data_IF_096850231422
#
_entry.id   IF_096850231422
#
_cell.length_a   1.000
_cell.length_b   1.000
_cell.length_c   1.000
_cell.angle_alpha   90.00
_cell.angle_beta   90.00
_cell.angle_gamma   90.00
#
_symmetry.space_group_name_H-M   'P 1'
#
loop_
_entity.id
_entity.type
_entity.pdbx_description
1 polymer ?
#
# COMPACT_ATOMS: atom_id res chain seq x y z
N UNK A 1 44.12 -46.58 -47.67
CA UNK A 1 45.36 -46.54 -47.74
C UNK A 1 45.56 -45.91 -46.09
N UNK A 2 46.01 -46.57 -45.21
CA UNK A 2 46.68 -46.25 -43.33
C UNK A 2 45.55 -45.77 -42.89
N UNK A 3 45.65 -46.87 -41.85
CA UNK A 3 45.23 -47.05 -39.97
C UNK A 3 46.64 -46.29 -39.65
N UNK A 4 45.86 -45.50 -38.27
CA UNK A 4 46.78 -45.01 -37.31
C UNK A 4 45.63 -44.69 -36.39
N UNK A 5 46.06 -46.05 -35.24
CA UNK A 5 45.93 -45.83 -33.84
C UNK A 5 45.18 -45.30 -33.21
N UNK A 6 44.33 -45.76 -32.27
CA UNK A 6 43.82 -45.10 -30.91
C UNK A 6 44.50 -46.35 -29.80
N UNK A 7 45.95 -45.25 -29.88
CA UNK A 7 46.45 -45.95 -28.02
C UNK A 7 47.34 -44.87 -27.91
N UNK A 8 46.93 -43.82 -26.98
CA UNK A 8 47.87 -42.75 -26.54
C UNK A 8 47.17 -41.78 -25.65
N UNK A 9 46.19 -41.92 -25.41
CA UNK A 9 45.88 -40.95 -24.26
C UNK A 9 44.69 -41.03 -22.89
N UNK A 10 45.58 -42.07 -22.36
CA UNK A 10 45.45 -42.27 -20.67
C UNK A 10 46.94 -42.72 -20.24
N UNK A 11 47.01 -41.35 -19.88
CA UNK A 11 48.07 -41.31 -18.66
C UNK A 11 48.45 -39.95 -18.01
N UNK A 12 47.55 -39.31 -17.21
CA UNK A 12 47.77 -38.36 -16.41
C UNK A 12 46.69 -37.52 -15.81
N UNK A 13 45.17 -38.09 -15.41
CA UNK A 13 44.56 -38.15 -14.28
C UNK A 13 45.21 -38.29 -13.36
N UNK A 14 46.26 -36.95 -12.85
CA UNK A 14 46.78 -36.84 -11.57
C UNK A 14 45.37 -35.88 -10.86
N UNK A 15 45.48 -36.71 -9.85
CA UNK A 15 44.43 -36.65 -8.58
C UNK A 15 44.44 -35.42 -8.02
N UNK A 16 43.37 -34.53 -8.51
CA UNK A 16 42.85 -33.47 -8.15
C UNK A 16 41.59 -33.65 -6.98
N UNK A 17 42.08 -33.75 -5.61
CA UNK A 17 40.62 -34.12 -4.57
C UNK A 17 39.90 -32.82 -4.68
N UNK A 18 38.81 -33.02 -4.56
CA UNK A 18 37.50 -32.43 -4.53
C UNK A 18 37.82 -31.70 -3.31
N UNK A 19 38.16 -30.82 -2.58
CA UNK A 19 37.39 -29.87 -1.49
C UNK A 19 36.61 -29.54 -1.67
N UNK A 20 35.25 -29.93 -1.29
CA UNK A 20 34.19 -30.01 -0.51
C UNK A 20 34.34 -28.94 0.53
N UNK A 21 34.36 -27.73 0.03
CA UNK A 21 34.49 -26.41 1.07
C UNK A 21 32.76 -26.80 1.58
N UNK A 22 32.62 -26.56 3.00
CA UNK A 22 31.55 -26.54 3.78
C UNK A 22 31.20 -25.10 3.36
N UNK A 23 30.13 -25.04 2.76
CA UNK A 23 29.35 -24.02 3.10
C UNK A 23 28.75 -23.68 4.28
N UNK A 24 29.53 -22.90 4.83
CA UNK A 24 29.72 -22.16 6.14
C UNK A 24 28.53 -20.93 5.85
N UNK A 25 27.27 -21.52 6.08
CA UNK A 25 26.49 -20.75 6.44
C UNK A 25 27.21 -19.26 7.05
N UNK A 26 26.91 -18.36 6.89
CA UNK A 26 27.27 -17.03 6.77
C UNK A 26 26.21 -16.70 8.33
N UNK A 27 25.93 -17.37 9.24
CA UNK A 27 25.31 -16.71 10.40
C UNK A 27 25.87 -15.14 10.75
N UNK A 28 25.33 -14.38 9.99
CA UNK A 28 25.24 -13.18 10.48
C UNK A 28 25.07 -12.30 11.98
N UNK A 29 26.20 -12.70 12.60
CA UNK A 29 26.65 -12.50 13.76
C UNK A 29 25.61 -11.67 14.65
N UNK A 30 24.25 -11.83 15.34
CA UNK A 30 23.51 -11.07 16.11
C UNK A 30 24.06 -9.91 16.33
N UNK A 31 25.48 -9.49 17.02
CA UNK A 31 25.75 -8.67 17.55
C UNK A 31 26.21 -7.79 16.32
N UNK A 32 26.23 -7.75 15.60
CA UNK A 32 26.42 -7.26 13.97
C UNK A 32 25.06 -6.97 13.41
N UNK A 33 24.45 -7.38 13.33
CA UNK A 33 22.80 -7.04 12.73
C UNK A 33 22.00 -5.70 13.76
N UNK A 34 22.31 -6.01 14.78
CA UNK A 34 21.81 -5.26 16.01
C UNK A 34 22.81 -3.90 16.01
N UNK A 35 23.88 -3.66 15.79
CA UNK A 35 24.92 -2.75 15.44
C UNK A 35 24.62 -2.26 13.87
N UNK A 36 24.45 -2.82 12.98
CA UNK A 36 23.55 -2.00 11.55
C UNK A 36 21.85 -1.47 11.69
N UNK A 37 21.27 -2.13 12.85
CA UNK A 37 20.11 -1.60 12.78
C UNK A 37 20.15 -0.59 14.00
N UNK A 38 21.23 -0.51 14.76
CA UNK A 38 20.93 0.87 15.83
C UNK A 38 21.83 2.22 15.13
N UNK A 39 22.37 1.72 13.94
CA UNK A 39 23.18 2.88 13.52
C UNK A 39 22.18 3.87 12.56
N UNK A 40 21.10 2.97 11.91
CA UNK A 40 19.90 3.17 11.01
C UNK A 40 18.65 3.95 11.21
N UNK A 41 18.46 3.79 12.58
CA UNK A 41 17.20 4.11 13.22
C UNK A 41 17.11 5.74 12.94
N UNK A 42 16.88 6.48 11.66
CA UNK A 42 16.56 7.96 11.37
C UNK A 42 15.01 7.57 11.77
N UNK A 43 14.79 9.07 12.54
CA UNK A 43 13.44 9.17 11.48
C UNK A 43 12.68 9.16 10.40
N UNK A 44 11.84 8.81 10.33
CA UNK A 44 10.83 8.89 9.08
C UNK A 44 9.53 9.72 9.11
N UNK A 45 9.37 10.35 8.47
CA UNK A 45 7.90 11.32 8.44
C UNK A 45 7.57 11.20 6.53
N UNK A 46 6.56 10.85 6.43
CA UNK A 46 5.45 10.42 5.39
C UNK A 46 3.87 10.99 5.43
N UNK A 47 3.48 11.68 4.24
CA UNK A 47 1.94 12.20 3.87
C UNK A 47 1.70 11.14 3.61
N UNK A 48 0.64 10.52 4.10
CA UNK A 48 -0.93 9.68 3.74
C UNK A 48 -1.99 10.47 3.01
N UNK A 49 -2.35 10.16 1.75
CA UNK A 49 -3.74 10.25 1.23
C UNK A 49 -4.47 8.41 0.50
N UNK A 50 -5.75 8.66 0.94
CA UNK A 50 -6.24 7.52 0.36
C UNK A 50 -7.61 7.96 -0.32
N UNK A 51 -8.10 7.16 -1.80
CA UNK A 51 -9.53 7.52 -1.81
C UNK A 51 -9.62 8.54 -2.25
N UNK A 52 -8.86 9.83 -2.93
CA UNK A 52 -10.04 10.36 -3.57
C UNK A 52 -11.11 10.94 -4.39
N UNK A 53 -11.04 9.22 -5.04
CA UNK A 53 -11.78 9.61 -6.09
C UNK A 53 -11.83 10.65 -7.36
N UNK A 54 -10.93 11.42 -7.73
CA UNK A 54 -11.11 12.25 -8.66
C UNK A 54 -12.21 12.51 -9.76
N UNK A 55 -12.63 11.51 -10.12
CA UNK A 55 -13.52 11.06 -11.30
C UNK A 55 -15.17 10.77 -10.89
N UNK A 56 -14.94 10.95 -9.49
CA UNK A 56 -16.69 10.96 -8.71
C UNK A 56 -16.59 12.30 -8.08
N UNK A 57 -15.09 12.85 -7.49
CA UNK A 57 -15.69 13.62 -6.38
C UNK A 57 -15.89 15.05 -7.52
N UNK A 58 -16.54 16.49 -7.13
CA UNK A 58 -16.56 17.49 -8.08
C UNK A 58 -15.57 18.53 -8.18
N UNK A 59 -15.09 17.95 -6.57
CA UNK A 59 -13.76 19.14 -5.92
C UNK A 59 -12.48 18.21 -5.62
N UNK A 60 -12.44 17.08 -6.56
CA UNK A 60 -11.38 16.19 -6.33
C UNK A 60 -9.36 17.04 -6.56
N UNK A 61 -10.05 18.15 -6.98
CA UNK A 61 -8.63 19.01 -7.32
C UNK A 61 -8.22 19.91 -6.25
N UNK A 62 -9.36 20.30 -5.53
CA UNK A 62 -8.83 21.19 -4.76
C UNK A 62 -8.97 20.55 -3.23
N UNK A 63 -9.40 19.19 -2.96
CA UNK A 63 -8.94 18.54 -1.91
C UNK A 63 -7.52 17.76 -2.15
N UNK A 64 -7.39 17.48 -3.40
CA UNK A 64 -5.61 17.69 -3.49
C UNK A 64 -4.50 18.16 -3.43
N UNK A 65 -5.11 19.77 -4.02
CA UNK A 65 -4.52 20.86 -3.42
C UNK A 65 -3.73 21.49 -2.12
N UNK A 66 -4.92 21.13 -0.92
CA UNK A 66 -4.83 21.20 0.25
C UNK A 66 -4.15 20.24 0.92
N UNK A 67 -4.10 18.96 0.33
CA UNK A 67 -3.03 17.35 0.83
C UNK A 67 -1.48 18.51 0.56
N UNK A 68 -1.84 18.56 -0.92
CA UNK A 68 -0.16 18.85 -1.46
C UNK A 68 0.57 20.05 -0.60
N UNK A 69 -0.29 21.54 -0.20
CA UNK A 69 0.13 22.55 0.21
C UNK A 69 0.55 22.72 2.12
N UNK A 70 -0.26 21.06 2.55
CA UNK A 70 -0.04 20.92 3.79
C UNK A 70 1.09 20.40 4.12
N UNK A 71 1.57 19.11 3.18
CA UNK A 71 2.82 18.59 3.11
C UNK A 71 3.91 19.03 2.61
N UNK A 72 3.86 20.16 1.50
CA UNK A 72 4.98 21.05 1.92
C UNK A 72 5.63 22.02 2.86
N UNK A 73 4.49 21.74 3.74
CA UNK A 73 4.92 22.82 4.67
C UNK A 73 5.25 22.15 6.29
N UNK A 74 4.95 20.50 6.15
CA UNK A 74 5.07 20.05 7.34
C UNK A 74 6.20 19.22 6.80
N UNK A 75 7.38 19.77 6.45
CA UNK A 75 8.94 18.53 6.38
C UNK A 75 8.55 16.95 6.55
N UNK A 76 7.85 16.47 5.69
CA UNK A 76 8.01 15.37 5.29
C UNK A 76 8.88 15.03 4.53
N UNK A 77 9.40 13.43 4.68
CA UNK A 77 10.33 12.70 4.06
C UNK A 77 10.00 12.12 2.05
N UNK A 78 8.50 12.24 2.07
CA UNK A 78 7.78 11.72 1.16
C UNK A 78 6.42 11.69 1.00
N UNK A 79 5.30 11.81 -0.03
CA UNK A 79 4.19 11.13 0.38
C UNK A 79 3.25 10.42 -0.43
N UNK A 80 2.60 9.61 -0.56
CA UNK A 80 2.16 8.16 -0.99
C UNK A 80 0.34 8.20 -0.52
N UNK A 81 -0.22 8.14 -2.05
CA UNK A 81 -1.69 7.77 -2.12
C UNK A 81 -1.72 6.26 -2.36
N UNK A 82 -2.97 5.62 -1.40
CA UNK A 82 -2.95 4.23 -0.95
C UNK A 82 -4.32 3.92 -2.75
N UNK A 83 -4.36 4.62 -3.34
CA UNK A 83 -5.10 3.92 -4.65
C UNK A 83 -6.66 4.74 -4.37
N UNK A 84 -7.17 4.35 -5.48
CA UNK A 84 -8.32 4.91 -6.00
C UNK A 84 -8.24 6.49 -6.13
N UNK A 85 -7.08 6.78 -6.76
CA UNK A 85 -6.85 8.40 -7.32
C UNK A 85 -7.35 8.68 -8.47
N UNK A 86 -6.94 8.54 -9.33
CA UNK A 86 -7.57 8.85 -10.60
C UNK A 86 -7.65 8.40 -11.79
N UNK A 87 -8.62 7.93 -12.85
CA UNK A 87 -7.90 7.19 -14.06
C UNK A 87 -7.37 7.73 -15.07
N UNK A 88 -7.03 7.24 -15.93
CA UNK A 88 -5.38 7.70 -17.36
C UNK A 88 -6.85 8.25 -18.19
N UNK A 89 -7.42 9.77 -17.86
CA UNK A 89 -8.00 9.91 -18.93
C UNK A 89 -7.48 11.51 -19.29
N UNK A 90 -7.53 12.11 -19.96
CA UNK A 90 -6.56 13.37 -20.39
C UNK A 90 -6.89 14.60 -19.46
N UNK A 91 -8.56 14.52 -19.19
CA UNK A 91 -9.31 15.47 -18.34
C UNK A 91 -8.63 15.05 -16.59
N UNK A 92 -7.91 14.53 -16.64
CA UNK A 92 -7.28 14.42 -15.17
C UNK A 92 -5.94 14.71 -15.08
N UNK A 93 -5.36 15.47 -16.40
CA UNK A 93 -4.09 16.13 -16.35
C UNK A 93 -3.96 17.29 -15.41
N UNK A 94 -4.51 18.00 -15.45
CA UNK A 94 -4.74 18.95 -14.02
C UNK A 94 -4.45 18.65 -12.89
N UNK A 95 -4.92 17.58 -12.57
CA UNK A 95 -5.01 16.91 -11.35
C UNK A 95 -3.96 16.35 -10.92
N UNK A 96 -2.86 15.27 -11.69
CA UNK A 96 -2.15 14.98 -11.68
C UNK A 96 -0.70 16.22 -11.54
N UNK A 97 -1.04 17.26 -11.98
CA UNK A 97 -0.08 18.40 -11.97
C UNK A 97 -0.15 19.25 -11.01
N UNK A 98 -1.23 18.98 -10.01
CA UNK A 98 -1.23 19.30 -8.43
C UNK A 98 -0.71 18.20 -7.19
N UNK A 99 -0.48 16.95 -7.65
CA UNK A 99 0.59 16.03 -7.57
C UNK A 99 1.93 16.07 -7.06
N UNK A 100 2.54 16.45 -8.79
CA UNK A 100 3.87 17.02 -9.36
C UNK A 100 4.35 18.25 -8.28
N UNK A 101 3.40 19.15 -7.89
CA UNK A 101 3.96 20.43 -7.01
C UNK A 101 4.66 19.75 -6.02
N UNK A 102 4.69 18.49 -5.37
CA UNK A 102 5.46 18.16 -3.68
C UNK A 102 7.05 18.29 -4.88
N UNK A 103 7.63 18.94 -3.61
CA UNK A 103 8.75 18.70 -4.23
C UNK A 103 9.57 17.59 -3.97
N UNK A 104 8.99 16.54 -3.25
CA UNK A 104 9.95 15.73 -2.56
C UNK A 104 9.80 14.44 -3.40
N UNK A 105 9.57 13.20 -3.13
CA UNK A 105 9.18 11.89 -3.36
C UNK A 105 7.81 11.71 -3.39
N UNK A 106 7.35 11.27 -4.69
CA UNK A 106 5.94 10.58 -4.31
C UNK A 106 5.24 9.21 -4.53
N UNK A 107 5.13 8.73 -4.19
CA UNK A 107 4.96 7.22 -4.18
C UNK A 107 3.08 6.58 -4.34
N UNK A 108 2.62 5.74 -5.53
CA UNK A 108 1.67 5.55 -5.95
C UNK A 108 1.02 3.93 -5.63
N UNK A 109 0.24 3.59 -4.84
CA UNK A 109 -0.18 2.49 -4.39
C UNK A 109 -1.63 2.54 -6.09
N UNK A 110 -2.32 1.58 -6.56
CA UNK A 110 -2.89 1.01 -7.41
C UNK A 110 -4.41 0.70 -6.82
N UNK A 111 -5.45 1.31 -6.75
CA UNK A 111 -6.77 1.39 -6.38
C UNK A 111 -7.47 0.22 -7.14
N UNK A 112 -8.63 -0.39 -7.07
CA UNK A 112 -9.78 -1.09 -7.81
C UNK A 112 -10.06 -0.02 -9.31
N UNK A 113 -10.79 1.07 -8.42
CA UNK A 113 -10.87 2.15 -9.11
C UNK A 113 -9.96 2.73 -10.71
N UNK A 114 -8.99 2.85 -10.19
CA UNK A 114 -7.99 3.27 -11.40
C UNK A 114 -8.07 2.73 -12.17
N UNK A 115 -8.34 1.53 -12.75
CA UNK A 115 -8.36 0.62 -13.71
C UNK A 115 -10.07 0.48 -14.35
N UNK A 116 -10.81 1.60 -13.46
CA UNK A 116 -12.20 1.64 -14.04
C UNK A 116 -12.32 2.24 -16.00
N UNK A 117 -13.43 1.68 -16.60
CA UNK A 117 -12.84 1.91 -18.06
C UNK A 117 -12.07 1.22 -19.06
N UNK A 118 -11.81 0.17 -18.82
CA UNK A 118 -10.74 -0.62 -19.30
C UNK A 118 -9.44 -0.60 -19.70
N UNK A 119 -8.56 0.19 -18.58
CA UNK A 119 -7.78 0.81 -18.71
C UNK A 119 -6.53 -0.19 -17.91
N UNK A 120 -5.62 -0.26 -18.35
CA UNK A 120 -4.48 -1.51 -17.59
C UNK A 120 -3.77 -1.29 -16.86
N UNK A 121 -3.53 -1.24 -15.85
CA UNK A 121 -2.19 -0.83 -14.77
C UNK A 121 -0.97 -0.96 -15.58
N UNK A 122 -0.60 -1.03 -16.79
CA UNK A 122 0.68 -0.44 -17.64
C UNK A 122 -0.12 1.12 -18.10
N UNK A 123 -0.99 0.92 -18.42
CA UNK A 123 -1.55 2.54 -18.42
C UNK A 123 -1.79 3.30 -17.27
N UNK A 124 -2.32 3.11 -16.33
CA UNK A 124 -2.30 3.66 -15.12
C UNK A 124 -0.80 4.08 -14.55
N UNK A 125 0.08 3.67 -14.29
CA UNK A 125 1.40 3.33 -13.84
C UNK A 125 2.32 4.31 -15.30
N UNK A 126 1.84 4.10 -16.14
CA UNK A 126 2.60 5.36 -17.16
C UNK A 126 1.74 6.51 -17.36
N UNK A 127 0.73 6.42 -17.05
CA UNK A 127 0.07 8.36 -16.92
C UNK A 127 0.12 9.00 -15.72
N UNK A 128 0.83 8.31 -14.45
CA UNK A 128 1.01 8.68 -13.03
C UNK A 128 2.31 8.54 -13.12
N UNK A 129 3.17 8.39 -13.95
CA UNK A 129 4.66 8.30 -14.03
C UNK A 129 5.31 7.94 -12.74
N UNK A 130 4.22 6.24 -12.17
CA UNK A 130 4.56 5.33 -10.87
C UNK A 130 5.81 4.41 -12.11
N UNK A 131 6.39 4.16 -11.01
CA UNK A 131 7.81 3.51 -11.19
C UNK A 131 7.39 2.00 -11.58
N UNK A 132 6.22 1.03 -11.03
CA UNK A 132 5.67 -0.51 -11.47
C UNK A 132 4.69 0.01 -10.61
N UNK A 133 4.03 -1.60 -11.24
CA UNK A 133 3.11 -1.77 -10.57
C UNK A 133 2.91 -2.29 -8.97
N UNK A 134 3.68 -2.85 -8.70
CA UNK A 134 4.96 -3.09 -7.49
C UNK A 134 5.95 -3.01 -7.56
N UNK A 135 6.57 -2.49 -6.55
CA UNK A 135 7.85 -1.95 -6.13
C UNK A 135 8.20 -1.75 -4.45
N UNK A 136 9.76 -1.85 -4.57
CA UNK A 136 10.11 -1.45 -3.32
C UNK A 136 11.10 -0.06 -3.51
N UNK A 137 11.29 0.52 -2.04
CA UNK A 137 12.45 1.42 -1.79
C UNK A 137 13.24 1.47 -0.59
N UNK A 138 14.24 1.76 -0.52
CA UNK A 138 14.77 2.27 1.06
C UNK A 138 14.85 3.98 1.15
N UNK A 139 14.49 4.09 2.58
CA UNK A 139 14.30 5.58 2.49
C UNK A 139 15.03 6.04 4.58
N UNK A 140 16.06 6.48 4.84
CA UNK A 140 16.06 6.58 6.28
C UNK A 140 16.13 5.56 7.26
N UNK A 141 16.48 4.42 6.51
CA UNK A 141 16.72 3.66 7.08
C UNK A 141 15.70 2.19 7.70
N UNK A 142 14.42 2.51 6.90
CA UNK A 142 13.45 1.98 6.46
C UNK A 142 12.86 1.37 5.35
N UNK A 143 12.48 0.19 4.88
CA UNK A 143 12.34 -0.53 4.10
C UNK A 143 10.92 -0.57 3.23
N UNK A 144 10.23 0.19 2.25
CA UNK A 144 9.13 0.25 2.40
C UNK A 144 8.28 -0.74 0.93
N UNK A 145 7.20 -0.96 1.04
CA UNK A 145 6.84 -2.38 -0.32
C UNK A 145 5.95 -1.92 -0.76
N UNK A 146 5.17 -1.68 -1.92
CA UNK A 146 4.05 -1.24 -2.38
C UNK A 146 3.42 -2.34 -3.22
N UNK A 147 2.33 -3.15 -2.90
CA UNK A 147 1.75 -3.96 -3.04
C UNK A 147 0.95 -3.66 -4.58
N UNK A 148 0.08 -4.29 -5.47
CA UNK A 148 -1.05 -4.18 -6.47
C UNK A 148 -1.73 -5.15 -5.86
N UNK A 149 -2.90 -4.95 -5.48
CA UNK A 149 -4.12 -5.84 -4.79
C UNK A 149 -4.81 -6.03 -6.43
N UNK A 150 -4.77 -5.32 -7.30
CA UNK A 150 -5.83 -5.68 -8.42
C UNK A 150 -5.41 -6.57 -9.57
N UNK A 151 -4.31 -7.78 -9.36
CA UNK A 151 -4.73 -9.31 -10.51
C UNK A 151 -5.82 -9.93 -9.95
N UNK A 152 -6.30 -10.48 -11.32
CA UNK A 152 -6.79 -11.80 -11.03
C UNK A 152 -6.74 -12.90 -10.50
N UNK A 153 -7.55 -13.30 -9.58
CA UNK A 153 -7.61 -14.41 -8.98
C UNK A 153 -7.64 -15.68 -10.33
N UNK A 154 -7.19 -16.88 -10.21
CA UNK A 154 -6.97 -17.74 -11.64
C UNK A 154 -8.05 -18.73 -11.34
N UNK A 155 -8.72 -18.54 -10.29
CA UNK A 155 -9.64 -19.56 -10.32
C UNK A 155 -10.98 -19.67 -10.64
N UNK A 156 -11.41 -20.61 -11.23
CA UNK A 156 -12.69 -20.70 -11.60
C UNK A 156 -13.88 -20.17 -10.78
N UNK A 157 -13.95 -20.07 -9.46
CA UNK A 157 -14.79 -20.13 -8.38
C UNK A 157 -14.35 -18.74 -7.78
N UNK A 158 -13.72 -17.80 -8.05
CA UNK A 158 -13.10 -16.84 -7.84
C UNK A 158 -14.53 -15.49 -7.64
N UNK A 159 -14.69 -14.90 -6.63
CA UNK A 159 -15.67 -13.83 -6.36
C UNK A 159 -16.16 -13.18 -7.62
N UNK A 160 -17.53 -12.85 -7.89
CA UNK A 160 -17.87 -11.56 -8.50
C UNK A 160 -17.63 -10.28 -7.81
N UNK A 161 -16.95 -9.78 -9.29
CA UNK A 161 -16.65 -7.99 -8.82
C UNK A 161 -15.44 -7.70 -9.29
N UNK A 162 -14.49 -6.81 -8.94
CA UNK A 162 -13.37 -6.66 -8.30
C UNK A 162 -12.18 -6.95 -8.30
N UNK A 163 -10.93 -7.02 -9.47
CA UNK A 163 -10.22 -8.41 -8.99
C UNK A 163 -9.30 -7.83 -7.69
N UNK A 164 -9.47 -8.68 -6.62
CA UNK A 164 -8.60 -8.38 -5.08
C UNK A 164 -7.75 -9.49 -5.20
N UNK A 165 -6.57 -9.80 -5.99
CA UNK A 165 -5.87 -11.05 -5.63
C UNK A 165 -4.20 -10.24 -5.84
N UNK A 166 -3.42 -10.91 -5.06
CA UNK A 166 -1.95 -10.82 -5.36
C UNK A 166 -1.53 -12.07 -6.12
N UNK A 167 -0.96 -11.94 -7.33
CA UNK A 167 -0.42 -12.99 -8.09
C UNK A 167 0.58 -14.12 -7.51
N UNK A 168 0.65 -14.76 -8.10
CA UNK A 168 2.06 -15.50 -7.68
C UNK A 168 3.62 -15.25 -7.78
N UNK A 169 3.37 -14.36 -9.32
CA UNK A 169 4.93 -13.74 -9.64
C UNK A 169 5.26 -12.68 -8.59
N UNK A 170 3.99 -11.57 -7.76
CA UNK A 170 4.29 -11.05 -6.82
C UNK A 170 4.24 -11.25 -5.82
N UNK A 171 3.84 -12.30 -5.53
CA UNK A 171 4.58 -13.21 -4.33
C UNK A 171 5.65 -13.73 -4.14
N UNK A 172 6.39 -14.22 -5.27
CA UNK A 172 7.57 -14.85 -5.38
C UNK A 172 8.78 -13.95 -5.17
N UNK A 173 8.15 -12.87 -5.83
CA UNK A 173 9.23 -11.14 -5.84
C UNK A 173 8.74 -10.91 -4.34
N UNK A 174 7.72 -10.25 -3.60
CA UNK A 174 8.11 -10.12 -2.39
C UNK A 174 8.62 -10.63 -1.42
N UNK A 175 8.87 -12.23 -1.14
CA UNK A 175 9.40 -12.85 0.13
C UNK A 175 10.96 -12.76 -0.80
N UNK A 176 11.63 -12.57 -1.97
CA UNK A 176 12.50 -12.37 -2.07
C UNK A 176 13.42 -10.90 -1.96
N UNK A 177 12.28 -9.97 -2.05
CA UNK A 177 12.78 -8.43 -1.61
C UNK A 177 13.06 -8.19 -0.20
N UNK A 178 12.07 -8.88 0.39
CA UNK A 178 11.93 -9.62 1.95
C UNK A 178 13.41 -10.00 2.62
N UNK A 179 13.75 -11.15 2.02
CA UNK A 179 14.59 -11.84 2.53
C UNK A 179 16.27 -11.07 1.64
N UNK A 180 15.97 -9.92 1.14
CA UNK A 180 17.33 -8.85 1.05
C UNK A 180 17.44 -8.40 1.73
N UNK A 181 16.20 -7.45 2.19
CA UNK A 181 16.56 -6.10 3.49
C UNK A 181 16.62 -6.68 5.04
N UNK A 182 17.34 -6.03 5.83
CA UNK A 182 17.29 -6.77 7.42
C UNK A 182 16.79 -5.06 7.81
N UNK A 183 16.12 -4.46 6.77
CA UNK A 183 15.19 -2.56 7.71
C UNK A 183 13.93 -3.25 7.94
N UNK A 184 13.66 -2.74 9.08
CA UNK A 184 12.16 -2.19 9.42
C UNK A 184 11.41 -1.86 8.40
N UNK A 185 10.44 -2.91 7.76
CA UNK A 185 9.31 -2.79 6.67
C UNK A 185 7.83 -1.85 6.96
N UNK A 186 7.87 -1.43 5.88
CA UNK A 186 6.50 -0.75 5.95
C UNK A 186 5.98 -1.17 4.92
N UNK A 187 4.51 -2.04 4.75
CA UNK A 187 3.76 -2.21 3.37
C UNK A 187 2.58 -1.27 3.23
N UNK A 188 2.68 -0.92 1.21
CA UNK A 188 1.15 -0.24 1.12
C UNK A 188 0.50 -1.22 0.25
N UNK A 189 -0.64 -1.62 0.65
CA UNK A 189 -1.63 -2.22 -0.14
C UNK A 189 -3.15 -1.65 -0.35
N UNK A 190 -3.51 -1.22 -1.59
CA UNK A 190 -5.27 -0.65 -1.29
C UNK A 190 -5.91 -1.46 -0.69
N UNK A 191 -6.30 -2.78 -1.53
CA UNK A 191 -7.15 -3.57 -0.22
C UNK A 191 -6.46 -4.01 0.99
N UNK A 192 -7.36 -3.95 2.02
CA UNK A 192 -6.63 -4.33 3.21
C UNK A 192 -6.32 -6.14 3.15
N UNK A 193 -5.35 -6.79 3.61
CA UNK A 193 -5.08 -7.58 4.23
C UNK A 193 -5.38 -8.54 5.10
N UNK A 194 -6.08 -8.10 6.13
CA UNK A 194 -6.63 -7.98 7.20
C UNK A 194 -7.80 -8.60 7.97
N UNK A 195 -8.21 -8.61 5.97
CA UNK A 195 -9.86 -9.07 6.89
C UNK A 195 -10.45 -10.06 5.17
N UNK A 196 -11.33 -10.37 5.12
CA UNK A 196 -12.14 -10.90 3.86
C UNK A 196 -13.48 -10.25 3.22
N UNK A 197 -13.53 -9.46 4.00
CA UNK A 197 -14.85 -8.56 3.03
C UNK A 197 -14.37 -7.28 2.39
N UNK A 198 -14.36 -7.47 1.25
CA UNK A 198 -13.49 -6.69 0.07
C UNK A 198 -12.06 -6.41 0.40
N UNK A 199 -11.18 -7.15 1.51
CA UNK A 199 -10.04 -7.01 1.12
C UNK A 199 -9.40 -8.04 0.23
N UNK A 200 -7.88 -8.48 0.22
CA UNK A 200 -7.45 -9.53 -0.82
C UNK A 200 -8.10 -10.50 -0.25
N UNK A 201 -8.33 -11.62 -1.69
CA UNK A 201 -8.70 -12.91 -1.59
C UNK A 201 -8.23 -13.42 -1.16
N UNK A 202 -6.19 -13.90 -0.93
CA UNK A 202 -5.45 -14.75 -1.03
C UNK A 202 -4.89 -14.04 0.14
N UNK A 203 -5.25 -12.80 0.75
CA UNK A 203 -4.75 -12.27 1.93
C UNK A 203 -3.83 -13.31 3.02
N UNK A 204 -4.39 -14.02 3.09
CA UNK A 204 -3.50 -15.21 4.67
C UNK A 204 -2.21 -15.82 3.93
N UNK A 205 -2.15 -16.04 2.40
CA UNK A 205 -0.97 -16.00 1.79
C UNK A 205 0.16 -15.21 1.60
N UNK A 206 -0.80 -13.97 1.72
CA UNK A 206 0.63 -13.14 1.70
C UNK A 206 1.10 -12.71 3.27
N UNK A 207 -0.33 -12.60 4.19
CA UNK A 207 0.46 -12.49 5.51
C UNK A 207 1.17 -13.32 6.08
N UNK A 208 1.27 -15.06 5.39
CA UNK A 208 2.42 -15.69 6.05
C UNK A 208 3.64 -15.45 5.46
N UNK A 209 3.56 -14.88 4.60
CA UNK A 209 4.85 -14.46 3.38
C UNK A 209 5.63 -13.01 4.77
N UNK A 210 4.34 -12.48 5.34
CA UNK A 210 5.26 -11.05 6.00
C UNK A 210 5.91 -11.83 7.44
N UNK A 211 4.70 -12.64 7.80
CA UNK A 211 4.91 -13.04 9.41
C UNK A 211 6.35 -14.05 8.88
N UNK A 212 6.45 -15.35 7.86
CA UNK A 212 7.72 -16.03 8.06
C UNK A 212 8.74 -15.00 7.66
N UNK A 213 9.04 -13.77 7.07
CA UNK A 213 9.73 -13.22 7.23
C UNK A 213 10.46 -11.99 7.92
N UNK A 214 9.36 -11.96 9.58
CA UNK A 214 9.97 -11.80 10.16
C UNK A 214 10.19 -13.06 11.27
N UNK A 215 10.09 -14.21 11.37
CA UNK A 215 10.35 -15.25 11.62
C UNK A 215 12.08 -15.89 11.16
N UNK A 216 12.16 -15.57 10.10
CA UNK A 216 13.85 -16.00 9.02
C UNK A 216 14.77 -14.43 9.78
N UNK A 217 14.27 -13.91 10.01
CA UNK A 217 14.63 -12.29 10.23
C UNK A 217 15.25 -12.67 11.94
N UNK A 218 14.55 -13.32 12.85
CA UNK A 218 14.80 -13.24 13.89
C UNK A 218 14.13 -12.18 15.09
N UNK A 219 13.41 -11.43 14.15
CA UNK A 219 12.99 -9.95 14.62
C UNK A 219 11.76 -9.53 14.09
N UNK A 220 10.96 -8.92 14.62
CA UNK A 220 9.49 -7.78 13.90
C UNK A 220 10.01 -7.18 12.85
N UNK A 221 10.82 -7.48 11.83
CA UNK A 221 10.74 -6.83 10.41
C UNK A 221 9.90 -5.94 9.81
N UNK A 222 8.79 -6.71 9.31
CA UNK A 222 7.79 -6.10 9.39
C UNK A 222 6.93 -5.78 9.96
N UNK A 223 6.46 -4.78 10.50
CA UNK A 223 5.68 -3.90 11.70
C UNK A 223 4.42 -3.54 10.88
N UNK A 224 4.10 -2.81 9.65
CA UNK A 224 2.84 -2.19 9.46
C UNK A 224 2.30 -2.23 7.93
N UNK A 225 1.13 -2.26 8.14
CA UNK A 225 0.50 -3.02 6.70
C UNK A 225 -0.31 -1.11 7.01
N UNK A 226 -0.67 -0.52 5.78
CA UNK A 226 -1.18 0.63 5.11
C UNK A 226 -2.35 -0.01 3.88
N UNK A 227 -3.74 0.44 4.07
CA UNK A 227 -4.19 -0.08 3.15
C UNK A 227 -5.44 1.03 3.55
N UNK A 228 -6.10 1.52 1.69
CA UNK A 228 -7.02 2.35 1.75
C UNK A 228 -8.67 1.47 1.34
N UNK A 229 -9.19 1.69 0.82
CA UNK A 229 -10.25 1.27 -0.24
C UNK A 229 -11.82 0.92 0.21
N UNK A 230 -11.93 0.44 1.70
CA UNK A 230 -13.08 0.38 2.87
C UNK A 230 -13.75 1.93 2.95
N UNK A 231 -12.84 3.11 2.72
CA UNK A 231 -13.27 4.33 3.24
C UNK A 231 -13.41 4.53 4.84
N UNK A 232 -12.80 3.73 5.87
CA UNK A 232 -13.04 3.42 7.04
C UNK A 232 -11.63 3.48 8.00
N UNK A 233 -12.29 3.88 8.90
CA UNK A 233 -10.95 4.06 10.29
C UNK A 233 -11.17 3.27 10.91
N UNK A 234 -9.69 1.92 11.37
CA UNK A 234 -9.55 1.12 12.08
C UNK A 234 -8.32 0.50 12.02
N UNK A 235 -8.00 -0.42 12.94
CA UNK A 235 -6.42 -0.60 13.25
C UNK A 235 -6.88 -2.34 13.57
N UNK A 236 -6.32 -2.95 13.00
CA UNK A 236 -6.19 -4.32 13.46
C UNK A 236 -4.68 -4.71 13.70
N UNK A 237 -4.21 -5.62 14.62
CA UNK A 237 -3.04 -6.56 14.88
C UNK A 237 -2.98 -8.45 14.95
N UNK A 238 -2.59 -8.47 14.22
CA UNK A 238 -2.12 -10.03 13.83
C UNK A 238 -0.68 -10.29 13.92
N UNK A 239 -0.34 -11.27 14.55
CA UNK A 239 0.97 -11.77 14.72
C UNK A 239 2.04 -10.38 14.72
N UNK A 240 1.43 -9.54 15.65
CA UNK A 240 2.49 -8.66 15.83
C UNK A 240 3.02 -7.85 14.71
N UNK A 241 2.07 -7.77 13.47
CA UNK A 241 1.94 -6.77 12.27
C UNK A 241 0.72 -6.11 12.22
N UNK A 242 0.57 -4.64 12.38
CA UNK A 242 -0.16 -3.67 13.09
C UNK A 242 -0.71 -3.34 11.25
N UNK A 243 -2.02 -3.81 11.03
CA UNK A 243 -2.76 -2.93 9.89
C UNK A 243 -3.94 -2.48 9.26
N UNK A 244 -3.56 -1.09 9.04
CA UNK A 244 -4.04 0.31 9.55
C UNK A 244 -4.80 0.39 8.15
N UNK A 245 -5.89 0.72 8.50
CA UNK A 245 -6.55 1.15 7.30
C UNK A 245 -7.12 2.85 7.31
N UNK A 246 -6.91 3.42 6.37
CA UNK A 246 -6.59 4.62 6.10
C UNK A 246 -7.60 5.54 5.62
N UNK A 247 -8.81 6.07 6.13
CA UNK A 247 -10.18 6.46 5.53
C UNK A 247 -9.78 7.55 4.58
N UNK A 248 -11.08 7.27 3.33
CA UNK A 248 -10.93 8.30 2.18
C UNK A 248 -11.12 9.48 2.51
N UNK A 249 -10.25 9.82 1.80
CA UNK A 249 -10.16 11.48 1.65
C UNK A 249 -11.36 12.30 1.87
N UNK A 250 -12.07 11.64 0.94
CA UNK A 250 -13.38 12.63 0.14
C UNK A 250 -14.77 12.16 0.66
N UNK A 251 -15.29 10.70 1.21
CA UNK A 251 -16.26 9.97 1.22
C UNK A 251 -16.38 9.14 1.79
N UNK A 252 -17.36 8.58 2.16
CA UNK A 252 -17.45 7.07 2.46
C UNK A 252 -18.64 6.69 1.36
N UNK A 253 -18.83 5.59 0.59
CA UNK A 253 -19.86 4.79 -0.10
C UNK A 253 -21.08 4.39 0.13
N UNK A 254 -22.06 4.85 0.19
CA UNK A 254 -23.51 4.39 1.14
C UNK A 254 -24.80 3.47 0.05
N UNK A 255 -23.91 3.31 -1.13
CA UNK A 255 -24.91 2.44 -2.44
C UNK A 255 -26.04 3.17 -2.60
N UNK A 256 -27.16 2.15 -3.33
CA UNK A 256 -28.50 2.53 -3.72
C UNK A 256 -29.73 2.83 -2.77
N UNK A 257 -29.14 2.13 -1.51
CA UNK A 257 -30.23 2.43 -0.24
C UNK A 257 -30.27 3.45 0.46
N UNK A 258 -29.11 4.36 0.37
CA UNK A 258 -29.19 5.79 1.18
C UNK A 258 -28.57 6.82 0.13
N UNK A 259 -29.61 6.78 -1.07
CA UNK A 259 -29.08 7.66 -2.33
C UNK A 259 -30.17 8.88 -1.53
N UNK A 260 -28.73 9.83 -1.52
CA UNK A 260 -29.31 11.72 -1.67
C UNK A 260 -28.72 12.56 -2.28
N UNK A 261 -29.30 13.45 -2.83
CA UNK A 261 -28.72 15.25 -3.47
C UNK A 261 -28.19 15.67 -2.32
N UNK A 262 -26.88 16.21 -2.28
CA UNK A 262 -26.23 16.33 -1.44
C UNK A 262 -25.70 17.74 -2.02
N UNK A 263 -25.42 18.20 -3.54
CA UNK A 263 -25.00 19.56 -3.70
C UNK A 263 -26.08 19.81 -4.94
N UNK A 264 -25.30 20.94 -5.27
CA UNK A 264 -26.85 21.80 -6.37
C UNK A 264 -26.99 20.39 -7.47
N UNK A 265 -28.26 20.93 -8.25
CA UNK A 265 -28.65 20.10 -9.05
C UNK A 265 -27.70 19.85 -10.47
N UNK A 266 -26.87 20.97 -10.77
CA UNK A 266 -25.45 20.85 -11.19
C UNK A 266 -24.55 20.21 -11.09
N UNK A 267 -24.30 19.93 -9.74
CA UNK A 267 -23.29 18.96 -9.75
C UNK A 267 -23.64 17.65 -9.60
N UNK A 268 -24.99 17.38 -9.06
CA UNK A 268 -25.40 15.77 -9.50
C UNK A 268 -25.61 15.28 -10.79
N UNK A 269 -25.76 16.34 -11.29
CA UNK A 269 -26.12 15.78 -13.22
C UNK A 269 -24.53 15.89 -13.74
N UNK A 270 -23.43 16.46 -13.52
CA UNK A 270 -22.43 16.44 -13.77
C UNK A 270 -21.21 15.04 -13.27
N UNK A 271 -21.69 15.35 -11.92
CA UNK A 271 -21.69 13.94 -11.45
C UNK A 271 -22.51 13.15 -10.19
N UNK A 272 -22.95 12.67 -11.21
CA UNK A 272 -24.18 11.61 -10.71
C UNK A 272 -23.86 10.56 -9.91
N UNK A 273 -22.75 10.31 -9.12
CA UNK A 273 -22.24 9.26 -8.48
C UNK A 273 -22.21 9.78 -7.53
N UNK A 274 -22.06 10.94 -7.06
CA UNK A 274 -21.77 11.52 -5.43
C UNK A 274 -23.39 11.21 -4.70
N UNK A 275 -24.38 11.17 -5.07
CA UNK A 275 -25.42 11.02 -4.66
C UNK A 275 -25.65 9.71 -4.06
N UNK A 276 -24.65 8.72 -4.40
CA UNK A 276 -24.76 7.11 -3.58
C UNK A 276 -23.70 6.85 -2.59
N UNK A 277 -23.17 8.52 -2.21
CA UNK A 277 -22.04 8.64 -1.05
C UNK A 277 -22.52 9.49 0.07
N UNK A 278 -21.40 9.67 0.68
CA UNK A 278 -21.96 10.76 1.88
C UNK A 278 -20.20 11.09 1.99
N UNK A 279 -20.03 12.47 1.54
CA UNK A 279 -18.76 13.24 0.73
C UNK A 279 -18.32 13.80 2.58
N UNK A 280 -17.71 14.17 2.47
CA UNK A 280 -16.63 14.92 3.86
C UNK A 280 -16.69 16.67 3.21
N UNK A 281 -17.00 17.31 4.47
CA UNK A 281 -17.10 18.64 3.92
C UNK A 281 -15.12 19.41 3.41
N UNK A 282 -14.71 18.84 4.22
CA UNK A 282 -13.00 18.96 3.84
C UNK A 282 -12.58 17.74 3.73
N UNK A 283 -11.26 17.45 2.89
CA UNK A 283 -10.18 16.56 3.33
C UNK A 283 -9.64 15.86 3.89
N UNK A 284 -10.03 14.67 4.25
CA UNK A 284 -8.88 13.90 5.56
C UNK A 284 -7.69 13.65 4.87
N UNK A 285 -6.97 13.15 5.18
CA UNK A 285 -5.24 12.91 5.53
C UNK A 285 -4.69 12.62 6.36
N UNK A 286 -3.26 11.79 6.69
CA UNK A 286 -2.67 11.81 7.53
C UNK A 286 -1.47 11.53 7.46
N UNK A 287 -0.36 12.33 8.48
CA UNK A 287 0.74 12.24 8.57
C UNK A 287 1.42 10.77 9.56
N UNK A 288 2.56 10.30 8.70
CA UNK A 288 2.87 9.11 9.43
C UNK A 288 4.40 9.27 9.92
N UNK A 289 4.68 8.87 11.59
CA UNK A 289 6.21 9.29 11.52
C UNK A 289 6.71 7.65 12.56
N UNK A 290 7.65 7.48 12.06
CA UNK A 290 8.76 6.95 13.16
C UNK A 290 9.75 7.52 14.00
N UNK A 291 9.82 7.99 14.80
CA UNK A 291 10.50 8.30 15.54
C UNK A 291 12.51 7.55 15.83
N UNK A 292 13.28 8.26 16.11
CA UNK A 292 14.16 7.35 16.30
C UNK A 292 14.19 6.49 17.53
N UNK A 293 13.41 6.43 18.62
CA UNK A 293 13.35 5.24 19.41
C UNK A 293 12.19 4.30 19.27
N UNK A 294 11.99 4.01 17.44
CA UNK A 294 10.90 3.38 17.18
C UNK A 294 9.75 3.27 17.74
N UNK A 295 9.43 4.28 17.73
CA UNK A 295 7.69 4.89 18.04
C UNK A 295 6.94 5.45 17.15
N UNK A 296 6.23 4.69 16.58
CA UNK A 296 5.51 4.76 15.33
C UNK A 296 4.20 5.86 15.91
N UNK A 297 3.96 6.83 15.25
CA UNK A 297 2.26 7.89 15.53
C UNK A 297 1.88 7.91 13.95
N UNK A 298 0.83 8.39 14.10
CA UNK A 298 -0.04 8.67 12.76
C UNK A 298 -0.77 10.02 13.66
N UNK A 299 -1.08 10.85 12.93
CA UNK A 299 -1.29 12.11 13.19
C UNK A 299 -3.26 12.19 12.83
N UNK A 300 -4.16 12.19 13.63
CA UNK A 300 -5.57 12.46 13.87
C UNK A 300 -6.30 13.48 12.44
N UNK A 301 -7.06 13.38 11.79
CA UNK A 301 -7.64 14.14 11.08
C UNK A 301 -9.26 14.04 11.66
N UNK A 302 -10.23 15.51 11.36
CA UNK A 302 -11.81 15.30 11.53
C UNK A 302 -12.08 16.12 10.53
N UNK A 303 -13.34 15.99 10.15
CA UNK A 303 -14.36 16.92 9.77
C UNK A 303 -15.64 16.13 10.01
N UNK A 304 -16.74 17.05 9.01
CA UNK A 304 -18.17 16.13 9.03
C UNK A 304 -18.93 15.99 7.26
N UNK A 305 -19.88 15.71 7.62
CA UNK A 305 -20.26 14.88 6.61
C UNK A 305 -21.15 16.62 5.67
N UNK A 306 -21.11 16.34 4.50
CA UNK A 306 -22.10 17.40 3.68
C UNK A 306 -23.78 16.52 3.69
N UNK A 307 -24.41 16.94 4.47
CA UNK A 307 -25.90 16.96 4.64
C UNK A 307 -25.84 15.88 5.95
N UNK A 308 -26.73 15.14 5.60
CA UNK A 308 -27.20 13.85 6.89
C UNK A 308 -26.10 13.09 6.82
N UNK A 309 -25.93 12.29 8.13
CA UNK A 309 -25.09 11.54 8.02
C UNK A 309 -25.86 9.87 8.35
N UNK A 310 -25.01 8.72 8.20
CA UNK A 310 -25.41 7.84 7.60
C UNK A 310 -26.44 7.34 8.78
N UNK A 311 -25.88 7.32 10.21
CA UNK A 311 -26.77 7.03 10.97
C UNK A 311 -28.25 7.97 10.64
N UNK A 312 -28.21 9.23 10.64
CA UNK A 312 -29.36 10.15 9.80
C UNK A 312 -30.10 9.41 8.77
N UNK A 313 -29.57 8.90 8.35
CA UNK A 313 -29.90 8.14 7.04
C UNK A 313 -30.54 6.71 7.22
N UNK A 314 -30.43 6.29 8.96
CA UNK A 314 -30.59 4.43 9.22
C UNK A 314 -29.75 3.51 8.79
N UNK A 315 -28.28 3.98 8.21
CA UNK A 315 -27.00 3.52 8.44
C UNK A 315 -26.26 3.48 9.81
N UNK A 316 -26.21 2.84 11.01
CA UNK A 316 -25.25 3.34 12.22
C UNK A 316 -24.19 2.94 11.60
N UNK A 317 -23.85 1.42 11.15
CA UNK A 317 -22.31 0.77 10.66
C UNK A 317 -22.11 0.08 9.49
N UNK A 318 -20.85 0.28 8.95
CA UNK A 318 -20.74 -0.89 7.95
C UNK A 318 -20.98 -1.84 7.87
N UNK A 319 -21.06 -2.53 6.98
CA UNK A 319 -20.84 -4.40 6.86
C UNK A 319 -20.04 -5.36 7.31
N UNK A 320 -18.80 -4.29 7.69
CA UNK A 320 -17.76 -5.16 8.18
C UNK A 320 -17.93 -4.51 10.24
N UNK A 321 -18.81 -4.44 10.38
CA UNK A 321 -19.16 -3.66 12.09
C UNK A 321 -18.58 -2.25 12.42
N UNK A 322 -17.77 -2.23 11.37
CA UNK A 322 -17.66 -0.37 12.02
C UNK A 322 -18.19 0.66 11.81
N UNK A 323 -18.45 1.66 12.79
CA UNK A 323 -19.20 2.94 12.04
C UNK A 323 -18.51 3.54 11.18
N UNK A 324 -19.06 3.99 10.11
CA UNK A 324 -18.78 5.52 9.22
C UNK A 324 -18.65 6.78 9.74
N UNK A 325 -17.47 7.06 9.66
CA UNK A 325 -17.20 8.06 10.53
C UNK A 325 -15.88 9.09 9.56
N UNK A 326 -15.98 10.51 9.49
CA UNK A 326 -15.49 11.55 9.25
C UNK A 326 -14.07 11.99 9.35
N UNK A 327 -13.29 10.73 9.70
CA UNK A 327 -12.57 11.16 10.47
C UNK A 327 -11.64 9.88 10.16
N UNK A 328 -10.12 10.26 10.68
CA UNK A 328 -9.08 9.24 11.05
C UNK A 328 -8.48 9.57 12.50
N UNK A 329 -8.58 8.65 13.17
CA UNK A 329 -7.83 8.79 14.79
C UNK A 329 -6.18 8.71 14.76
N UNK A 330 -5.88 9.25 15.69
CA UNK A 330 -4.32 9.30 15.96
C UNK A 330 -4.08 8.01 16.48
N UNK A 331 -2.75 7.40 16.02
CA UNK A 331 -2.77 6.30 16.63
C UNK A 331 -1.23 6.64 17.37
N UNK A 332 -0.75 5.61 18.40
CA UNK A 332 0.70 5.66 19.07
C UNK A 332 0.89 3.76 19.40
N UNK A 333 2.05 3.46 17.96
CA UNK A 333 2.79 2.11 18.43
C UNK A 333 4.26 2.02 18.89
N UNK A 334 4.14 1.84 20.27
CA UNK A 334 5.46 1.03 20.48
C UNK A 334 6.39 0.09 19.71
N UNK A 335 6.85 -0.02 18.45
CA UNK A 335 7.56 -1.46 18.33
C UNK A 335 8.45 -2.02 19.32
N UNK A 336 8.05 -3.27 19.90
CA UNK A 336 9.06 -3.59 21.08
C UNK A 336 10.22 -4.40 20.29
N UNK A 337 11.54 -4.29 20.66
CA UNK A 337 12.51 -4.94 19.75
C UNK A 337 12.47 -6.26 19.71
#
# INVERSE_FOLDING_TARGET
MKNQNRRGFIQKLAIGGLMITPFQKLIANPVSVELQRESAKKKIRFGICADIHQDIMHDGELRLQVFIDDMQKQDVDFIIQLGDFCRPYDRNLPFLKIWEQFQGPRYHVIGNHDNDGGFTHDQVITFWKAPLKYYSFDKNGYHFVVLNGNEHNPSPDRPVGYARYIGKEQQEWLEKDLQQTNLTTIIFCHQGLDNDMGGIENATLVRLILERANEDAGFKKVRLVFSGHHHLDYQNEINDIFYIQINSMSYQWLGDSYVKIRYSVEVDKEHPNIKYTVPYKDPIYTIAEIDSNGVFSLKGASTSFVGPSPTDLGMPKHEMGYEVVPYISPRRIKFNK
#
